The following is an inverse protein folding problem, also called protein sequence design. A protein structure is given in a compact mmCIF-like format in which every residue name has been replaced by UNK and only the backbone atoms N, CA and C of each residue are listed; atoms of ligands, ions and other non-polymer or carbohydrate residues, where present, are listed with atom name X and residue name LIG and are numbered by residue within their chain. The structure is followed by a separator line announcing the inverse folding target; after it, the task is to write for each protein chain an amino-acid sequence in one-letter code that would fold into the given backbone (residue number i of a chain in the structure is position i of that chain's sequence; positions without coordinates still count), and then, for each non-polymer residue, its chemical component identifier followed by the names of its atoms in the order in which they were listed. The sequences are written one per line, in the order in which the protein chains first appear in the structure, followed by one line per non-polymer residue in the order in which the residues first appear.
data_IF_230558035211
#
_entry.id   IF_230558035211
#
_cell.length_a   1.000
_cell.length_b   1.000
_cell.length_c   1.000
_cell.angle_alpha   90.00
_cell.angle_beta   90.00
_cell.angle_gamma   90.00
#
_symmetry.space_group_name_H-M   'P 1'
#
loop_
_entity.id
_entity.type
_entity.pdbx_description
1 polymer ?
#
# COMPACT_ATOMS: atom_id res chain seq x y z
N UNK A 1 -38.80 -13.86 21.20
CA UNK A 1 -38.03 -14.58 20.40
C UNK A 1 -37.42 -13.24 19.58
N UNK A 2 -36.04 -13.26 19.19
CA UNK A 2 -35.44 -11.94 18.48
C UNK A 2 -35.46 -12.56 17.40
N UNK A 3 -36.06 -11.69 16.03
CA UNK A 3 -36.77 -12.14 14.64
C UNK A 3 -35.11 -11.41 14.22
N UNK A 4 -33.77 -12.32 13.86
CA UNK A 4 -32.90 -11.77 13.58
C UNK A 4 -32.95 -11.43 12.24
N UNK A 5 -32.50 -10.21 12.20
CA UNK A 5 -32.74 -9.72 10.85
C UNK A 5 -31.81 -10.13 9.43
N UNK A 6 -32.06 -10.60 8.71
CA UNK A 6 -31.07 -10.33 7.43
C UNK A 6 -29.72 -9.88 7.26
N UNK A 7 -28.95 -10.46 6.32
CA UNK A 7 -27.89 -9.25 6.37
C UNK A 7 -28.73 -8.16 5.04
N UNK A 8 -29.54 -8.28 4.14
CA UNK A 8 -30.14 -7.66 3.14
C UNK A 8 -30.98 -6.12 3.75
N UNK A 9 -31.88 -6.82 4.72
CA UNK A 9 -32.32 -6.09 5.55
C UNK A 9 -31.61 -5.21 6.01
N UNK A 10 -30.24 -5.57 7.25
CA UNK A 10 -29.37 -4.85 7.77
C UNK A 10 -28.54 -3.66 6.71
N UNK A 11 -28.26 -4.07 5.64
CA UNK A 11 -28.03 -3.26 4.30
C UNK A 11 -28.80 -2.16 4.07
N UNK A 12 -30.20 -2.14 4.04
CA UNK A 12 -31.33 -1.44 3.75
C UNK A 12 -31.48 -0.19 4.66
N UNK A 13 -31.60 -1.31 5.93
CA UNK A 13 -31.56 0.30 7.43
C UNK A 13 -30.43 0.93 7.42
N UNK A 14 -29.18 0.34 7.17
CA UNK A 14 -27.93 1.24 7.39
C UNK A 14 -28.22 2.38 6.13
N UNK A 15 -28.68 1.64 4.80
CA UNK A 15 -28.76 2.63 3.78
C UNK A 15 -29.94 3.64 4.35
N UNK A 16 -30.86 3.64 4.83
CA UNK A 16 -31.70 4.52 5.54
C UNK A 16 -31.12 5.34 6.38
N UNK A 17 -30.68 4.69 7.20
CA UNK A 17 -30.18 5.22 8.26
C UNK A 17 -28.86 6.97 7.88
N UNK A 18 -28.00 6.71 7.08
CA UNK A 18 -27.34 7.11 5.99
C UNK A 18 -27.98 8.47 5.43
N UNK A 19 -29.12 8.09 4.16
CA UNK A 19 -29.99 9.18 3.90
C UNK A 19 -30.42 9.78 4.91
N UNK A 20 -31.09 9.56 6.30
CA UNK A 20 -31.85 10.62 6.98
C UNK A 20 -30.56 11.76 7.53
N UNK A 21 -29.33 11.09 7.87
CA UNK A 21 -28.11 11.68 8.11
C UNK A 21 -27.84 12.85 7.35
N UNK A 22 -27.62 12.62 5.98
CA UNK A 22 -27.27 13.22 5.37
C UNK A 22 -28.42 14.24 5.16
N UNK A 23 -29.96 14.08 4.78
CA UNK A 23 -31.28 14.42 4.53
C UNK A 23 -31.19 16.23 5.75
N UNK A 24 -29.97 15.65 7.29
CA UNK A 24 -30.58 16.50 8.44
C UNK A 24 -29.09 17.32 8.44
N UNK A 25 -28.09 17.13 6.99
CA UNK A 25 -27.21 17.93 6.85
C UNK A 25 -26.03 17.30 8.23
N UNK A 26 -26.42 16.45 8.69
CA UNK A 26 -25.42 16.05 9.82
C UNK A 26 -24.10 14.90 9.20
N UNK A 27 -24.02 14.78 8.34
CA UNK A 27 -22.42 14.05 7.64
C UNK A 27 -21.23 14.50 8.73
N UNK A 28 -20.95 14.82 9.56
CA UNK A 28 -20.11 15.23 10.57
C UNK A 28 -20.58 13.93 11.83
N UNK A 29 -21.82 13.80 11.97
CA UNK A 29 -22.07 12.46 12.88
C UNK A 29 -22.15 10.87 11.68
N UNK A 30 -22.26 11.11 10.74
CA UNK A 30 -21.58 9.83 9.78
C UNK A 30 -20.32 9.61 9.65
N UNK A 31 -19.58 10.53 9.45
CA UNK A 31 -17.65 10.31 9.39
C UNK A 31 -17.82 9.72 10.68
N UNK A 32 -18.30 10.18 12.23
CA UNK A 32 -17.35 9.91 13.44
C UNK A 32 -18.35 8.61 13.47
N UNK A 33 -19.22 8.11 13.16
CA UNK A 33 -19.87 6.64 13.18
C UNK A 33 -19.21 5.66 12.88
N UNK A 34 -19.11 6.03 11.24
CA UNK A 34 -18.52 4.96 10.42
C UNK A 34 -16.87 5.08 10.65
N UNK A 35 -16.39 6.05 10.47
CA UNK A 35 -14.90 6.46 10.49
C UNK A 35 -14.14 5.79 9.21
N UNK A 36 -13.10 6.94 9.39
CA UNK A 36 -12.16 6.48 7.53
C UNK A 36 -11.79 5.21 7.27
N UNK A 37 -11.63 4.77 8.77
CA UNK A 37 -10.28 3.46 8.50
C UNK A 37 -11.28 2.43 7.98
N UNK A 38 -12.48 2.30 8.54
CA UNK A 38 -13.47 1.24 8.37
C UNK A 38 -13.63 1.76 6.58
N UNK A 39 -14.05 2.61 6.25
CA UNK A 39 -14.60 2.96 4.68
C UNK A 39 -13.54 2.35 3.95
N UNK A 40 -12.00 2.66 4.36
CA UNK A 40 -11.16 2.33 3.89
C UNK A 40 -10.72 0.65 3.42
N UNK A 41 -11.20 0.11 4.29
CA UNK A 41 -10.97 -1.30 4.65
C UNK A 41 -12.68 -2.09 3.95
N UNK A 42 -13.69 -1.48 3.51
CA UNK A 42 -14.67 -1.92 3.10
C UNK A 42 -14.65 -1.90 1.70
N UNK A 43 -13.43 -0.57 1.11
CA UNK A 43 -13.85 -0.49 -0.28
C UNK A 43 -12.12 -1.10 -0.70
N UNK A 44 -11.34 -1.87 -0.05
CA UNK A 44 -10.66 -2.72 -0.48
C UNK A 44 -11.07 -3.76 -0.66
N UNK A 45 -11.85 -4.40 0.08
CA UNK A 45 -12.37 -5.79 0.40
C UNK A 45 -13.53 -5.59 -0.72
N UNK A 46 -14.23 -4.72 -0.96
CA UNK A 46 -14.79 -4.72 -2.33
C UNK A 46 -14.34 -4.85 -3.48
N UNK A 47 -13.12 -4.13 -3.56
CA UNK A 47 -12.20 -4.44 -4.66
C UNK A 47 -11.08 -5.30 -4.78
N UNK A 48 -11.02 -6.65 -3.55
CA UNK A 48 -10.47 -7.45 -3.97
C UNK A 48 -10.50 -8.35 -5.19
N UNK A 49 -12.00 -8.71 -5.31
CA UNK A 49 -12.13 -9.27 -6.26
C UNK A 49 -11.92 -8.55 -7.50
N UNK A 50 -11.44 -7.89 -7.85
CA UNK A 50 -11.06 -7.45 -9.10
C UNK A 50 -9.55 -7.01 -9.49
N UNK A 51 -9.07 -7.14 -8.36
CA UNK A 51 -8.00 -6.69 -8.43
C UNK A 51 -6.76 -7.97 -8.97
N UNK A 52 -5.76 -7.62 -9.69
CA UNK A 52 -4.99 -8.91 -9.86
C UNK A 52 -4.06 -9.21 -9.08
N UNK A 53 -3.75 -10.18 -8.63
CA UNK A 53 -2.46 -10.76 -8.57
C UNK A 53 -1.15 -10.28 -9.15
N UNK A 54 -0.40 -9.79 -7.98
CA UNK A 54 0.69 -9.70 -8.03
C UNK A 54 1.87 -10.43 -7.46
N UNK A 55 2.94 -10.85 -8.56
CA UNK A 55 3.63 -12.10 -8.41
C UNK A 55 5.17 -11.47 -8.71
N UNK A 56 6.06 -11.60 -7.94
CA UNK A 56 7.07 -10.97 -7.78
C UNK A 56 8.36 -12.38 -7.67
N UNK A 57 8.83 -12.67 -9.10
CA UNK A 57 9.68 -13.44 -9.52
C UNK A 57 11.12 -13.64 -8.71
N UNK A 58 11.98 -14.28 -8.76
CA UNK A 58 13.43 -14.72 -8.19
C UNK A 58 14.13 -13.25 -8.87
N UNK A 59 13.64 -12.96 -9.70
CA UNK A 59 14.74 -12.07 -10.62
C UNK A 59 14.23 -10.69 -10.49
N UNK A 60 13.01 -10.16 -9.56
CA UNK A 60 12.41 -9.01 -9.27
C UNK A 60 12.00 -9.12 -10.52
N UNK A 61 11.32 -9.70 -11.18
CA UNK A 61 9.98 -9.12 -12.08
C UNK A 61 8.46 -8.86 -11.54
N UNK A 62 8.03 -7.86 -11.76
CA UNK A 62 6.83 -7.60 -11.11
C UNK A 62 6.04 -8.14 -12.19
N UNK A 63 4.86 -9.35 -11.72
CA UNK A 63 4.16 -9.86 -12.65
C UNK A 63 2.39 -9.66 -12.05
N UNK A 64 1.62 -9.09 -13.13
CA UNK A 64 0.33 -8.88 -12.95
C UNK A 64 -0.53 -10.13 -13.52
N UNK A 65 -0.80 -10.73 -12.64
CA UNK A 65 -1.34 -12.39 -13.49
C UNK A 65 -2.39 -12.41 -13.85
N UNK A 66 -3.29 -11.76 -13.38
CA UNK A 66 -4.67 -11.67 -14.14
C UNK A 66 -4.71 -10.55 -15.52
N UNK A 67 -3.85 -9.44 -15.72
CA UNK A 67 -3.92 -8.87 -16.98
C UNK A 67 -2.70 -9.68 -18.05
N UNK A 68 -3.41 -10.71 -18.39
CA UNK A 68 -2.28 -11.70 -19.02
C UNK A 68 -0.68 -12.02 -18.52
N UNK A 69 -0.80 -12.54 -17.62
CA UNK A 69 0.57 -11.88 -17.15
C UNK A 69 1.86 -10.73 -17.59
N UNK A 70 1.34 -9.93 -17.31
CA UNK A 70 1.71 -8.60 -17.81
C UNK A 70 3.24 -8.14 -16.85
N UNK A 71 4.20 -7.49 -17.55
CA UNK A 71 5.02 -7.32 -16.38
C UNK A 71 5.09 -5.80 -16.17
N UNK A 72 4.98 -5.28 -14.66
CA UNK A 72 5.17 -3.94 -14.46
C UNK A 72 6.84 -3.22 -14.25
N UNK A 73 7.13 -2.97 -15.76
CA UNK A 73 8.51 -2.24 -16.08
C UNK A 73 8.86 -1.39 -15.38
N UNK A 74 9.88 -1.81 -13.83
CA UNK A 74 10.58 -0.93 -13.14
C UNK A 74 12.04 -1.02 -13.42
N UNK A 75 12.42 0.25 -12.85
CA UNK A 75 13.76 0.81 -12.98
C UNK A 75 14.28 0.35 -11.90
N UNK A 76 15.58 -0.57 -11.45
CA UNK A 76 15.78 -0.85 -10.47
C UNK A 76 15.77 -0.39 -8.76
N UNK A 77 15.93 1.13 -9.02
CA UNK A 77 15.74 1.92 -8.04
C UNK A 77 14.07 1.98 -7.59
N UNK A 78 13.52 2.59 -8.43
CA UNK A 78 11.61 2.20 -8.46
C UNK A 78 11.73 0.78 -7.60
N UNK A 79 11.84 -0.50 -8.09
CA UNK A 79 11.85 -2.05 -7.60
C UNK A 79 12.03 -2.27 -6.41
N UNK A 80 13.82 -1.33 -5.64
CA UNK A 80 13.96 -1.38 -4.38
C UNK A 80 12.97 -0.42 -3.42
N UNK A 81 12.27 1.15 -3.87
CA UNK A 81 11.22 1.50 -3.41
C UNK A 81 10.27 0.71 -3.54
N UNK A 82 9.85 0.13 -4.19
CA UNK A 82 8.70 -0.50 -4.29
C UNK A 82 8.46 -1.79 -3.29
N UNK A 83 9.43 -2.46 -3.51
CA UNK A 83 9.99 -3.48 -2.57
C UNK A 83 9.72 -3.40 -0.69
N UNK A 84 10.29 -2.28 -0.72
CA UNK A 84 10.57 -1.75 0.70
C UNK A 84 8.66 -1.34 1.08
N UNK A 85 7.93 -0.64 0.42
CA UNK A 85 6.56 -0.50 0.97
C UNK A 85 5.44 -1.29 0.27
N UNK A 86 6.10 -2.69 -0.13
CA UNK A 86 5.59 -4.04 0.17
C UNK A 86 5.89 -4.57 1.47
N UNK A 87 7.42 -4.46 1.81
CA UNK A 87 7.50 -4.80 2.84
C UNK A 87 6.61 -4.78 4.53
N UNK A 88 6.46 -3.16 3.96
CA UNK A 88 5.54 -2.38 4.99
C UNK A 88 4.08 -2.13 4.94
N UNK A 89 3.22 -2.86 5.33
CA UNK A 89 2.07 -2.59 5.20
C UNK A 89 1.55 -1.89 6.02
N UNK A 90 1.99 -1.40 7.19
CA UNK A 90 1.80 -0.51 7.93
C UNK A 90 2.06 1.26 7.61
N UNK A 91 2.73 1.33 6.53
CA UNK A 91 2.98 2.54 5.52
C UNK A 91 4.33 3.20 6.11
N UNK A 92 4.62 3.84 5.51
CA UNK A 92 6.35 4.62 6.24
C UNK A 92 6.13 6.26 5.77
N UNK A 93 6.19 6.50 7.32
CA UNK A 93 6.51 8.00 7.25
C UNK A 93 7.82 8.57 6.15
N UNK A 94 7.49 9.24 5.26
CA UNK A 94 9.23 9.81 4.48
C UNK A 94 10.36 10.95 5.26
N UNK A 95 9.39 11.46 6.31
CA UNK A 95 10.76 12.14 7.10
C UNK A 95 11.17 10.92 8.23
N UNK A 96 10.81 9.79 7.81
CA UNK A 96 11.55 8.63 8.86
C UNK A 96 12.24 7.44 7.95
N UNK A 97 12.69 7.97 6.48
CA UNK A 97 12.96 6.62 5.28
C UNK A 97 14.38 6.78 5.29
N UNK A 98 15.12 7.34 6.40
CA UNK A 98 16.21 6.76 7.09
C UNK A 98 16.59 6.10 7.93
N UNK A 99 15.04 5.84 8.48
CA UNK A 99 15.48 4.53 9.68
C UNK A 99 15.47 3.35 8.74
N UNK A 100 14.96 3.09 7.12
CA UNK A 100 15.36 1.59 6.44
C UNK A 100 16.36 2.16 5.58
N UNK A 101 17.45 2.64 5.47
CA UNK A 101 18.44 2.67 4.67
C UNK A 101 18.79 1.69 4.34
N UNK A 102 19.03 0.88 5.42
CA UNK A 102 19.87 -0.42 5.25
C UNK A 102 18.96 -1.53 4.34
N UNK A 103 17.56 -1.46 4.72
CA UNK A 103 16.89 -2.39 3.74
C UNK A 103 17.08 -2.22 2.29
N UNK A 104 16.55 -1.08 2.56
CA UNK A 104 16.57 -0.07 0.80
C UNK A 104 17.76 -0.32 0.04
N UNK A 105 18.86 -0.50 0.94
CA UNK A 105 20.00 -0.82 0.11
C UNK A 105 20.62 -2.10 -0.02
N UNK A 106 19.85 -3.01 0.38
CA UNK A 106 19.27 -4.71 0.35
C UNK A 106 18.86 -4.47 -1.10
N UNK A 107 17.89 -4.62 -1.11
CA UNK A 107 16.78 -4.13 -2.12
C UNK A 107 17.12 -3.45 -3.18
N UNK A 108 18.11 -2.55 -3.45
CA UNK A 108 18.40 -1.79 -4.55
C UNK A 108 19.69 -2.71 -5.04
N UNK A 109 20.98 -3.14 -4.40
CA UNK A 109 21.98 -4.28 -4.37
C UNK A 109 21.16 -5.69 -5.04
N UNK A 110 19.68 -5.78 -4.47
CA UNK A 110 19.26 -7.48 -5.29
C UNK A 110 18.64 -6.77 -6.41
N UNK A 111 17.75 -5.62 -6.84
CA UNK A 111 17.67 -5.90 -8.28
C UNK A 111 18.70 -4.69 -9.10
N UNK A 112 19.65 -3.97 -8.82
CA UNK A 112 20.60 -3.29 -9.78
C UNK A 112 22.18 -3.90 -9.84
N UNK A 113 21.80 -5.78 -10.52
CA UNK A 113 22.82 -6.83 -10.38
C UNK A 113 24.24 -5.90 -10.67
N UNK A 114 24.06 -4.95 -12.33
CA UNK A 114 25.11 -4.29 -13.15
C UNK A 114 25.65 -3.23 -12.47
N UNK A 115 25.21 -2.12 -11.30
CA UNK A 115 25.64 -0.99 -11.05
C UNK A 115 26.75 -1.33 -9.34
N UNK A 116 27.38 -0.27 -10.02
CA UNK A 116 28.58 -0.09 -8.82
C UNK A 116 28.27 0.53 -7.84
N UNK A 117 28.23 -0.93 -6.51
CA UNK A 117 27.86 -0.02 -5.08
C UNK A 117 27.85 1.25 -4.47
N UNK A 118 28.84 2.09 -5.32
CA UNK A 118 29.29 3.12 -4.66
C UNK A 118 27.92 4.38 -5.40
N UNK A 119 27.48 3.79 -6.81
CA UNK A 119 26.42 4.87 -7.39
C UNK A 119 24.95 3.80 -6.40
N UNK A 120 24.94 2.91 -5.94
CA UNK A 120 24.14 2.24 -5.38
C UNK A 120 23.81 2.73 -3.71
N UNK A 121 24.80 3.34 -3.20
CA UNK A 121 24.75 3.65 -1.80
C UNK A 121 24.42 5.56 -2.05
N UNK A 122 25.20 5.96 -2.76
CA UNK A 122 24.86 7.56 -3.53
C UNK A 122 23.67 7.69 -4.03
N UNK A 123 23.08 6.69 -4.30
CA UNK A 123 21.77 6.81 -4.81
C UNK A 123 20.46 6.55 -3.65
N UNK A 124 20.79 5.96 -2.65
CA UNK A 124 20.04 5.77 -1.83
C UNK A 124 20.44 6.65 -0.69
N UNK A 125 21.38 7.51 -0.69
CA UNK A 125 21.61 8.76 0.75
C UNK A 125 21.02 10.22 -0.24
N UNK A 126 20.57 9.90 -1.12
CA UNK A 126 19.64 11.03 -2.30
C UNK A 126 18.09 10.54 -1.64
N UNK A 127 17.57 9.06 -2.01
CA UNK A 127 16.75 8.93 -1.76
C UNK A 127 16.26 8.94 0.24
N UNK A 128 16.85 8.67 0.56
CA UNK A 128 16.76 8.66 2.53
C UNK A 128 17.12 10.72 2.80
N UNK A 129 17.22 11.13 2.12
CA UNK A 129 17.49 12.97 2.78
C UNK A 129 16.12 13.32 2.66
N UNK A 130 15.54 13.51 3.98
CA UNK A 130 14.31 14.19 3.48
C UNK A 130 14.66 15.41 2.86
N UNK A 131 15.24 16.27 2.62
CA UNK A 131 15.59 17.69 2.11
C UNK A 131 15.81 17.86 0.44
N UNK A 132 15.65 16.62 0.21
CA UNK A 132 16.34 15.93 -0.84
C UNK A 132 14.53 15.70 -1.77
N UNK A 133 13.94 15.47 -2.79
CA UNK A 133 13.04 15.52 -3.70
C UNK A 133 12.96 14.03 -3.97
N UNK A 134 13.99 13.22 -3.94
CA UNK A 134 14.19 12.04 -4.98
C UNK A 134 13.06 11.29 -4.56
N UNK A 135 12.98 10.55 -3.59
CA UNK A 135 11.58 9.68 -3.03
C UNK A 135 10.43 10.11 -3.70
N UNK A 136 10.12 11.28 -3.80
CA UNK A 136 9.03 11.82 -4.20
C UNK A 136 8.80 11.65 -6.29
N UNK A 137 9.77 11.96 -6.52
CA UNK A 137 10.12 11.56 -7.57
C UNK A 137 10.15 9.76 -8.12
N UNK A 138 10.91 9.20 -6.99
CA UNK A 138 10.23 7.73 -7.63
C UNK A 138 9.09 7.74 -7.24
N UNK A 139 8.60 7.35 -6.38
CA UNK A 139 7.20 7.43 -5.97
C UNK A 139 5.74 7.79 -7.24
N UNK A 140 6.42 8.98 -7.99
CA UNK A 140 5.59 9.77 -9.13
C UNK A 140 5.72 8.74 -10.66
N UNK A 141 6.82 8.32 -10.10
CA UNK A 141 7.61 7.89 -11.77
C UNK A 141 6.65 5.43 -11.39
N UNK A 142 6.93 5.47 -10.41
CA UNK A 142 6.02 3.98 -9.95
C UNK A 142 4.66 4.22 -9.94
N UNK A 143 3.93 5.92 -9.74
CA UNK A 143 2.23 5.93 -10.26
C UNK A 143 2.31 5.27 -11.45
N UNK A 144 2.81 6.54 -12.39
CA UNK A 144 3.13 6.44 -13.43
C UNK A 144 2.99 5.04 -14.11
N UNK A 145 3.99 3.91 -14.18
CA UNK A 145 3.68 2.99 -15.14
C UNK A 145 2.46 1.96 -14.40
N UNK A 146 1.89 2.24 -13.50
CA UNK A 146 0.38 1.30 -13.29
C UNK A 146 -0.68 2.64 -13.72
N UNK A 147 -0.34 3.98 -13.90
CA UNK A 147 -1.52 4.09 -14.63
C UNK A 147 -1.93 4.38 -16.45
N UNK A 148 -0.40 3.87 -16.60
CA UNK A 148 -0.12 3.45 -18.00
C UNK A 148 -0.59 2.35 -18.45
N UNK A 149 -1.19 1.20 -17.46
CA UNK A 149 -1.36 -0.21 -17.58
C UNK A 149 -2.82 -0.02 -16.78
N UNK A 150 -3.84 0.70 -16.44
CA UNK A 150 -5.17 0.45 -15.83
C UNK A 150 -5.62 1.67 -15.40
N UNK A 151 -7.12 1.81 -15.25
CA UNK A 151 -7.67 2.73 -14.60
C UNK A 151 -7.08 3.51 -13.40
N UNK A 152 -7.28 4.60 -13.39
CA UNK A 152 -6.93 5.15 -12.16
C UNK A 152 -7.22 4.78 -10.72
N UNK A 153 -8.64 4.05 -10.57
CA UNK A 153 -9.24 3.62 -9.26
C UNK A 153 -8.10 2.27 -9.12
N UNK A 154 -8.01 1.73 -10.08
CA UNK A 154 -7.88 -0.18 -10.01
C UNK A 154 -5.88 0.44 -9.41
N UNK A 155 -5.94 1.37 -9.91
CA UNK A 155 -4.47 1.29 -10.37
C UNK A 155 -3.91 2.25 -8.55
N UNK A 156 -4.89 2.90 -7.87
CA UNK A 156 -4.61 3.43 -6.90
C UNK A 156 -4.23 2.38 -5.69
N UNK A 157 -4.87 0.86 -5.68
CA UNK A 157 -4.13 -0.08 -5.16
C UNK A 157 -2.63 -0.30 -4.92
N UNK A 158 -2.07 -0.47 -6.27
CA UNK A 158 -0.85 -0.85 -6.77
C UNK A 158 -0.03 0.11 -6.53
N UNK A 159 0.29 1.68 -6.62
CA UNK A 159 0.85 2.58 -6.24
C UNK A 159 1.20 3.10 -4.89
N UNK A 160 2.30 3.34 -4.44
CA UNK A 160 2.43 4.08 -2.92
C UNK A 160 1.85 5.62 -2.88
N UNK A 161 0.45 5.63 -2.51
CA UNK A 161 -0.38 6.72 -2.11
C UNK A 161 -0.19 6.90 -0.65
N UNK A 162 -0.67 8.60 -0.70
CA UNK A 162 -0.83 9.13 0.71
C UNK A 162 -1.74 8.82 1.63
N UNK A 163 -1.79 8.18 3.05
CA UNK A 163 -2.65 7.93 4.05
C UNK A 163 -2.48 8.82 5.15
N UNK A 164 -3.51 9.26 5.95
CA UNK A 164 -3.35 10.23 7.10
C UNK A 164 -3.51 9.01 8.29
N UNK A 165 -3.16 8.71 8.77
CA UNK A 165 -3.69 7.76 9.99
C UNK A 165 -3.71 9.29 11.36
N UNK A 166 -5.03 8.49 12.23
CA UNK A 166 -4.98 9.22 14.10
C UNK A 166 -4.51 8.77 14.76
N UNK A 167 -3.43 9.06 15.91
CA UNK A 167 -2.87 8.45 16.53
C UNK A 167 -3.16 9.16 17.98
N UNK A 168 -3.76 8.13 19.11
CA UNK A 168 -3.91 8.62 20.29
C UNK A 168 -2.38 8.68 21.18
N UNK A 169 -1.95 9.53 21.71
CA UNK A 169 -0.99 9.12 22.83
C UNK A 169 -1.32 9.13 24.36
N UNK A 170 -1.78 8.29 24.96
CA UNK A 170 -1.94 8.09 26.55
C UNK A 170 -2.79 9.20 27.05
N UNK A 171 -2.92 10.52 26.84
CA UNK A 171 -3.51 11.84 27.38
C UNK A 171 -3.58 13.09 26.05
N UNK A 172 -5.19 12.94 25.94
CA UNK A 172 -5.56 14.04 25.18
C UNK A 172 -5.07 14.73 23.72
N UNK A 173 -3.83 14.45 23.55
CA UNK A 173 -3.25 14.79 22.12
C UNK A 173 -3.49 13.99 21.06
N UNK A 174 -4.33 14.60 20.16
CA UNK A 174 -4.43 13.83 18.63
C UNK A 174 -3.46 14.25 17.98
N UNK A 175 -2.75 13.52 17.10
CA UNK A 175 -1.55 13.58 15.78
C UNK A 175 -2.04 12.81 15.37
N UNK A 176 -2.03 13.75 13.86
CA UNK A 176 -1.65 12.99 12.47
C UNK A 176 -0.68 12.51 11.90
N UNK A 177 -0.22 11.28 11.83
CA UNK A 177 0.89 10.56 10.80
C UNK A 177 0.66 10.90 9.44
N UNK A 178 1.31 10.98 8.71
CA UNK A 178 1.29 11.20 7.30
C UNK A 178 1.90 9.63 6.79
N UNK A 179 1.32 9.04 6.07
CA UNK A 179 1.96 7.87 6.00
C UNK A 179 2.21 7.69 4.61
N UNK A 180 3.20 7.05 3.62
CA UNK A 180 2.90 5.95 2.40
C UNK A 180 2.99 4.87 2.38
N UNK A 181 1.81 4.00 1.77
CA UNK A 181 1.53 2.59 1.65
C UNK A 181 1.17 2.51 0.62
N UNK A 182 1.14 1.15 0.00
CA UNK A 182 0.24 0.48 -1.06
C UNK A 182 -0.97 -0.58 -0.26
N UNK A 183 -1.86 -0.03 -0.76
CA UNK A 183 -3.34 -0.75 -0.17
C UNK A 183 -3.54 -1.84 -0.70
N UNK A 184 -2.89 -2.32 -1.59
CA UNK A 184 -2.79 -4.14 -2.59
C UNK A 184 -2.59 -4.98 -1.16
N UNK A 185 -4.16 -5.54 -1.31
CA UNK A 185 -4.08 -6.93 -0.39
C UNK A 185 -2.93 -7.73 0.03
N UNK A 186 -2.25 -7.83 0.98
CA UNK A 186 -1.13 -8.58 0.88
C UNK A 186 -1.17 -10.24 0.44
N UNK A 187 -2.39 -10.76 0.53
CA UNK A 187 -3.01 -11.96 0.29
C UNK A 187 -2.97 -12.03 -1.31
N UNK A 188 -3.01 -10.69 -1.89
CA UNK A 188 -2.82 -10.59 -3.39
C UNK A 188 -1.33 -10.56 -4.31
N UNK A 189 -0.14 -10.46 -3.07
CA UNK A 189 0.74 -10.52 -3.38
C UNK A 189 1.58 -11.73 -3.05
N UNK A 190 2.12 -12.26 -4.19
CA UNK A 190 2.67 -13.36 -3.70
C UNK A 190 4.39 -13.48 -4.70
N UNK A 191 5.40 -14.55 -3.39
CA UNK A 191 6.93 -14.38 -4.11
C UNK A 191 7.17 -15.59 -4.46
N UNK A 192 7.89 -16.04 -5.52
CA UNK A 192 8.84 -16.70 -5.73
C UNK A 192 9.89 -17.28 -5.26
N UNK A 193 10.43 -17.74 -4.08
CA UNK A 193 10.92 -18.53 -3.28
C UNK A 193 12.15 -17.61 -3.36
N UNK A 194 12.76 -16.97 -2.93
CA UNK A 194 13.82 -15.93 -2.81
C UNK A 194 14.36 -15.78 -1.26
N UNK A 195 13.45 -15.54 -0.46
CA UNK A 195 13.54 -14.71 1.13
C UNK A 195 14.09 -15.41 2.03
N UNK A 196 14.38 -16.43 1.76
CA UNK A 196 14.72 -17.36 3.12
C UNK A 196 16.31 -17.34 3.51
N UNK A 197 17.03 -16.47 2.55
CA UNK A 197 18.51 -16.35 2.43
C UNK A 197 18.40 -14.80 2.86
N UNK A 198 17.38 -14.23 2.56
CA UNK A 198 17.63 -12.43 2.83
C UNK A 198 17.31 -12.34 4.39
N UNK A 199 16.26 -12.91 5.04
CA UNK A 199 15.08 -12.91 6.58
C UNK A 199 14.30 -11.83 6.49
N UNK A 200 13.66 -11.34 5.29
CA UNK A 200 12.68 -10.78 4.77
C UNK A 200 11.09 -11.49 4.98
N UNK A 201 10.52 -11.87 6.15
CA UNK A 201 9.16 -12.05 6.19
C UNK A 201 8.18 -11.33 5.83
N UNK A 202 6.82 -11.74 4.90
CA UNK A 202 6.05 -11.47 4.34
C UNK A 202 4.70 -12.14 5.09
N UNK A 203 3.72 -12.05 5.52
CA UNK A 203 2.93 -12.21 6.21
C UNK A 203 2.71 -14.05 6.02
N UNK A 204 2.42 -14.54 7.14
CA UNK A 204 2.29 -16.15 7.18
C UNK A 204 1.45 -16.55 6.01
N UNK A 205 1.43 -17.46 5.08
CA UNK A 205 0.32 -18.19 4.35
C UNK A 205 -0.57 -18.97 5.43
N UNK A 206 -1.48 -18.37 5.29
CA UNK A 206 -2.82 -19.18 6.43
C UNK A 206 -3.12 -20.12 5.15
N UNK A 207 -2.61 -21.37 5.49
CA UNK A 207 -2.52 -22.56 5.12
C UNK A 207 -4.27 -22.75 5.33
N UNK A 208 -5.01 -23.44 4.20
CA UNK A 208 -6.55 -23.96 4.42
C UNK A 208 -6.29 -25.06 3.92
#
# INVERSE_FOLDING_TARGET
MTIQQTPEELAQEVKRLVSQLQAQGRNDLLLRAIGVPLLEELRIEAAKGKLSRLVITKDYRFILVDYNNKEVELQPVHKAVYLLFLAHPEGIEFKRLADYREELTRYYMATAKMLDKEKIIEGIDHLVNPLDNAIHEKCSRIKKVFLDMMDEYTASYYYISGHTQKRFAGSSRIWYERLKIITLPRDLVSRLELFEETGIVFGEETEV
#
